data_IF_131976178138
#
_entry.id   IF_131976178138
#
_cell.length_a   1.000
_cell.length_b   1.000
_cell.length_c   1.000
_cell.angle_alpha   90.00
_cell.angle_beta   90.00
_cell.angle_gamma   90.00
#
_symmetry.space_group_name_H-M   'P 1'
#
loop_
_entity.id
_entity.type
_entity.pdbx_description
1 polymer ?
#
# COMPACT_ATOMS: atom_id res chain seq x y z
N UNK A 1 -49.15 10.09 -9.38
CA UNK A 1 -47.90 10.75 -10.14
C UNK A 1 -47.50 9.76 -10.63
N UNK A 2 -46.96 10.41 -12.01
CA UNK A 2 -46.19 10.08 -12.83
C UNK A 2 -44.57 9.31 -11.94
N UNK A 3 -44.32 8.27 -12.10
CA UNK A 3 -42.98 8.05 -11.72
C UNK A 3 -42.19 8.41 -12.64
N UNK A 4 -40.65 9.54 -12.61
CA UNK A 4 -39.83 9.69 -13.24
C UNK A 4 -39.24 8.59 -14.42
N UNK A 5 -38.87 8.38 -15.56
CA UNK A 5 -38.41 7.87 -16.80
C UNK A 5 -37.05 7.74 -16.54
N UNK A 6 -36.90 6.45 -15.98
CA UNK A 6 -35.14 5.72 -15.81
C UNK A 6 -34.97 5.84 -14.35
N UNK A 7 -35.65 5.99 -13.49
CA UNK A 7 -35.12 5.56 -12.46
C UNK A 7 -34.75 4.45 -12.40
N UNK A 8 -33.62 4.00 -11.24
CA UNK A 8 -33.29 2.44 -11.17
C UNK A 8 -33.88 2.34 -9.81
N UNK A 9 -34.91 1.05 -10.21
CA UNK A 9 -35.96 0.84 -8.98
C UNK A 9 -35.10 -0.67 -8.11
N UNK A 10 -35.84 -1.13 -7.25
CA UNK A 10 -34.67 -2.25 -6.13
C UNK A 10 -35.49 -3.16 -7.29
N UNK A 11 -35.47 -3.45 -8.29
CA UNK A 11 -35.47 -4.72 -9.33
C UNK A 11 -34.93 -4.92 -10.79
N UNK A 12 -33.91 -3.49 -10.65
CA UNK A 12 -32.98 -3.59 -11.63
C UNK A 12 -31.70 -3.49 -11.21
N UNK A 13 -31.30 -4.21 -9.70
CA UNK A 13 -30.06 -4.48 -9.19
C UNK A 13 -30.33 -5.91 -8.34
N UNK A 14 -29.50 -6.67 -8.60
CA UNK A 14 -29.89 -8.27 -7.47
C UNK A 14 -29.09 -7.91 -6.50
N UNK A 15 -29.08 -8.42 -5.75
CA UNK A 15 -28.65 -8.71 -4.40
C UNK A 15 -27.17 -8.93 -4.26
N UNK A 16 -26.70 -9.47 -5.25
CA UNK A 16 -25.49 -10.27 -5.23
C UNK A 16 -24.76 -8.72 -5.61
N UNK A 17 -25.57 -8.12 -6.93
CA UNK A 17 -24.78 -6.93 -7.12
C UNK A 17 -24.78 -5.62 -6.71
N UNK A 18 -25.25 -5.22 -5.71
CA UNK A 18 -25.51 -4.56 -4.61
C UNK A 18 -24.51 -4.85 -3.49
N UNK A 19 -23.95 -5.95 -2.93
CA UNK A 19 -23.22 -6.45 -2.30
C UNK A 19 -21.93 -6.36 -2.73
N UNK A 20 -21.73 -6.47 -4.41
CA UNK A 20 -20.27 -6.32 -4.86
C UNK A 20 -20.11 -4.90 -4.80
N UNK A 21 -20.85 -4.40 -5.42
CA UNK A 21 -21.02 -2.56 -5.35
C UNK A 21 -20.31 -2.35 -3.95
N UNK A 22 -21.13 -2.44 -2.87
CA UNK A 22 -20.91 -1.83 -1.39
C UNK A 22 -19.30 -2.69 -1.22
N UNK A 23 -18.70 -3.75 -1.25
CA UNK A 23 -17.63 -4.35 -1.43
C UNK A 23 -16.40 -3.52 -2.07
N UNK A 24 -16.37 -3.00 -3.17
CA UNK A 24 -15.38 -2.45 -3.91
C UNK A 24 -15.52 -1.09 -3.27
N UNK A 25 -16.83 -0.51 -3.34
CA UNK A 25 -16.52 1.18 -2.85
C UNK A 25 -16.02 1.38 -1.45
N UNK A 26 -15.76 0.30 -0.16
CA UNK A 26 -15.42 0.15 0.83
C UNK A 26 -14.00 -0.18 0.62
N UNK A 27 -13.83 -0.99 -0.08
CA UNK A 27 -12.21 -1.36 -0.46
C UNK A 27 -11.44 -0.32 -1.18
N UNK A 28 -12.25 0.36 -1.67
CA UNK A 28 -11.40 1.86 -2.29
C UNK A 28 -11.38 2.78 -1.42
N UNK A 29 -12.72 3.27 -0.69
CA UNK A 29 -12.78 4.00 0.61
C UNK A 29 -11.19 3.66 1.36
N UNK A 30 -11.07 2.16 1.84
CA UNK A 30 -10.26 2.20 3.23
C UNK A 30 -8.99 2.38 2.03
N UNK A 31 -8.38 2.25 1.23
CA UNK A 31 -7.14 2.38 -0.05
C UNK A 31 -6.98 3.86 0.40
N UNK A 32 -8.25 4.88 -0.45
CA UNK A 32 -8.31 6.28 -0.51
C UNK A 32 -7.25 6.76 1.06
N UNK A 33 -7.69 6.05 1.91
CA UNK A 33 -7.50 6.52 3.14
C UNK A 33 -6.38 6.71 3.78
N UNK A 34 -5.62 5.44 3.03
CA UNK A 34 -4.36 5.20 3.78
C UNK A 34 -3.21 5.73 2.54
N UNK A 35 -3.95 5.50 0.86
CA UNK A 35 -3.19 6.95 0.19
C UNK A 35 -2.78 8.46 0.75
N UNK A 36 -4.08 8.60 1.17
CA UNK A 36 -3.78 10.26 1.27
C UNK A 36 -3.16 10.61 3.23
N UNK A 37 -3.11 9.58 3.95
CA UNK A 37 -1.84 9.65 5.48
C UNK A 37 -1.02 9.17 4.70
N UNK A 38 -0.46 8.15 3.83
CA UNK A 38 0.71 7.97 3.56
C UNK A 38 1.56 9.36 2.30
N UNK A 39 0.31 10.14 1.72
CA UNK A 39 0.62 11.29 0.79
C UNK A 39 1.21 10.53 -0.05
N UNK A 40 0.59 9.22 -0.77
CA UNK A 40 0.51 8.82 -2.05
C UNK A 40 -0.03 10.15 -3.10
N UNK A 41 0.84 10.55 -3.74
CA UNK A 41 0.08 11.26 -5.05
C UNK A 41 0.24 10.40 -6.05
N UNK A 42 0.97 9.87 -6.14
CA UNK A 42 1.25 8.81 -7.54
C UNK A 42 0.46 7.40 -7.74
N UNK A 43 -0.35 7.48 -8.65
CA UNK A 43 -0.49 6.52 -9.42
C UNK A 43 -1.04 5.79 -10.58
N UNK A 44 0.09 4.44 -10.84
CA UNK A 44 0.23 4.56 -12.74
C UNK A 44 -0.21 2.73 -12.59
N UNK A 45 -1.05 2.96 -13.72
CA UNK A 45 -1.89 1.98 -14.31
C UNK A 45 -0.58 1.33 -15.21
N UNK A 46 -0.96 0.07 -15.09
CA UNK A 46 0.71 -0.88 -15.32
C UNK A 46 -0.07 -2.26 -16.14
N UNK A 47 0.23 -2.96 -17.34
CA UNK A 47 -0.27 -4.31 -17.52
C UNK A 47 0.31 -5.31 -16.47
N UNK A 48 -0.51 -6.38 -16.18
CA UNK A 48 0.12 -7.50 -15.49
C UNK A 48 1.29 -8.18 -16.58
N UNK A 49 2.47 -8.62 -15.63
CA UNK A 49 3.63 -9.10 -15.83
C UNK A 49 4.78 -7.59 -16.33
N UNK A 50 4.03 -6.81 -15.46
CA UNK A 50 5.06 -5.54 -16.19
C UNK A 50 5.97 -5.48 -15.59
N UNK A 51 7.35 -5.27 -15.33
CA UNK A 51 8.78 -5.50 -14.70
C UNK A 51 8.67 -3.74 -13.60
N UNK A 52 8.87 -3.80 -12.60
CA UNK A 52 9.07 -3.34 -12.12
C UNK A 52 10.39 -2.85 -11.52
N UNK A 53 10.67 -1.36 -12.09
CA UNK A 53 12.14 -0.76 -12.30
C UNK A 53 12.28 0.46 -11.70
N UNK A 54 13.75 0.37 -10.66
CA UNK A 54 14.19 1.24 -10.33
C UNK A 54 15.26 1.70 -11.08
N UNK A 55 15.94 3.10 -10.75
CA UNK A 55 16.84 3.75 -11.82
C UNK A 55 17.65 4.35 -10.54
N UNK A 56 18.88 4.19 -10.73
CA UNK A 56 20.19 4.25 -9.55
C UNK A 56 20.96 5.46 -10.95
N UNK A 57 21.37 6.49 -10.66
CA UNK A 57 22.36 7.23 -11.81
C UNK A 57 23.37 7.00 -10.47
N UNK A 58 24.51 7.03 -10.59
CA UNK A 58 25.91 6.75 -10.37
C UNK A 58 26.98 7.85 -11.47
N UNK A 59 27.96 8.57 -10.39
CA UNK A 59 28.42 9.07 -11.86
C UNK A 59 29.54 9.92 -10.47
N UNK A 60 30.73 10.62 -11.00
CA UNK A 60 31.67 11.32 -10.51
C UNK A 60 31.33 12.75 -11.19
N UNK A 61 31.02 13.76 -10.42
CA UNK A 61 31.30 15.19 -11.30
C UNK A 61 32.87 15.50 -11.22
N UNK A 62 33.20 16.03 -12.33
CA UNK A 62 34.48 17.02 -11.96
C UNK A 62 34.40 18.09 -11.72
N UNK A 63 36.05 18.76 -11.52
CA UNK A 63 36.07 19.93 -10.67
C UNK A 63 35.82 20.68 -11.97
N UNK A 64 34.68 21.56 -12.03
CA UNK A 64 34.51 22.84 -12.84
C UNK A 64 35.29 23.98 -12.73
N UNK A 65 36.51 23.64 -11.79
CA UNK A 65 37.42 25.08 -11.79
C UNK A 65 38.70 24.69 -12.65
N UNK A 66 38.50 25.46 -13.70
CA UNK A 66 39.28 24.68 -14.84
C UNK A 66 39.89 26.52 -15.18
N UNK A 67 41.44 26.65 -15.56
CA UNK A 67 41.96 27.49 -15.84
C UNK A 67 41.38 27.89 -17.38
N UNK A 68 41.57 29.61 -17.45
CA UNK A 68 41.21 29.86 -18.89
C UNK A 68 41.92 29.37 -20.09
N UNK A 69 41.45 28.81 -20.97
CA UNK A 69 42.04 28.08 -22.01
C UNK A 69 41.79 26.54 -21.86
N UNK A 70 42.02 26.13 -20.29
CA UNK A 70 42.51 24.53 -20.43
C UNK A 70 40.92 24.10 -20.74
N UNK A 71 41.09 22.62 -20.84
CA UNK A 71 39.88 21.95 -21.51
C UNK A 71 39.19 21.51 -20.26
N UNK A 72 37.40 22.16 -20.31
CA UNK A 72 36.76 21.11 -18.81
C UNK A 72 37.17 19.64 -19.04
N UNK A 73 36.92 18.96 -18.06
CA UNK A 73 36.97 17.47 -18.12
C UNK A 73 35.42 17.47 -18.28
N UNK A 74 35.17 16.35 -18.67
CA UNK A 74 34.02 15.59 -18.44
C UNK A 74 33.53 14.73 -17.36
N UNK A 75 32.43 15.57 -16.91
CA UNK A 75 31.86 14.37 -15.79
C UNK A 75 31.23 13.41 -16.42
N UNK A 76 31.39 12.06 -15.54
CA UNK A 76 30.51 10.72 -16.28
C UNK A 76 29.42 10.42 -15.27
N UNK A 77 28.34 10.28 -15.75
CA UNK A 77 27.43 9.35 -14.82
C UNK A 77 26.39 8.54 -15.77
N UNK A 78 26.13 7.72 -15.08
CA UNK A 78 25.96 5.98 -15.79
C UNK A 78 24.50 5.75 -15.01
N UNK A 79 23.48 5.23 -15.60
CA UNK A 79 22.09 4.70 -14.94
C UNK A 79 22.16 3.50 -14.84
N UNK A 80 21.77 2.62 -13.82
CA UNK A 80 22.00 1.59 -13.18
C UNK A 80 20.17 0.81 -12.89
N UNK A 81 19.87 -0.11 -13.93
CA UNK A 81 18.38 -0.62 -13.74
C UNK A 81 18.82 -1.64 -12.74
N UNK A 82 17.44 -1.05 -11.76
CA UNK A 82 17.50 -2.60 -10.86
C UNK A 82 15.90 -3.05 -10.94
N UNK A 83 16.00 -4.01 -11.43
CA UNK A 83 14.68 -5.20 -11.56
C UNK A 83 14.12 -5.43 -10.03
N UNK A 84 12.60 -5.46 -9.74
CA UNK A 84 12.39 -5.32 -8.43
C UNK A 84 10.99 -6.85 -8.17
N UNK A 85 11.12 -7.30 -9.51
CA UNK A 85 10.22 -8.18 -9.67
C UNK A 85 8.63 -7.56 -10.79
N UNK A 86 7.72 -8.25 -10.98
CA UNK A 86 6.57 -7.89 -11.93
C UNK A 86 5.28 -8.08 -11.27
N UNK A 87 4.67 -6.81 -11.77
CA UNK A 87 3.08 -6.86 -11.60
C UNK A 87 2.27 -7.80 -11.50
N UNK A 88 1.45 -8.46 -11.14
CA UNK A 88 0.74 -9.85 -11.03
C UNK A 88 -0.36 -9.62 -10.53
N UNK A 89 -1.51 -10.19 -11.31
CA UNK A 89 -2.87 -10.08 -11.02
C UNK A 89 -3.10 -10.90 -10.04
N UNK A 90 -3.56 -10.89 -8.53
CA UNK A 90 -3.93 -11.61 -7.33
C UNK A 90 -5.04 -12.11 -7.65
N UNK A 91 -5.96 -13.50 -6.71
CA UNK A 91 -6.48 -13.48 -7.28
C UNK A 91 -7.18 -14.82 -5.79
N UNK A 92 -8.48 -14.72 -5.63
CA UNK A 92 -8.82 -15.26 -4.23
C UNK A 92 -10.87 -15.34 -4.69
N UNK A 93 -10.66 -16.65 -4.34
CA UNK A 93 -11.92 -17.65 -4.33
C UNK A 93 -12.14 -17.61 -2.87
N UNK A 94 -13.57 -17.49 -2.56
CA UNK A 94 -14.82 -18.48 -1.78
C UNK A 94 -15.70 -18.90 -2.45
N UNK A 95 -15.93 -20.38 -1.92
CA UNK A 95 -17.02 -20.63 -2.07
C UNK A 95 -17.85 -21.46 -0.48
N UNK A 96 -19.12 -20.69 -0.53
CA UNK A 96 -20.15 -20.92 0.85
C UNK A 96 -21.37 -21.88 -0.23
N UNK A 97 -21.06 -22.94 0.62
CA UNK A 97 -22.38 -24.33 0.62
C UNK A 97 -24.19 -24.27 0.52
N UNK A 98 -25.01 -24.86 0.21
CA UNK A 98 -26.16 -24.42 0.72
C UNK A 98 -26.49 -24.77 1.97
N UNK A 99 -25.91 -26.21 2.48
CA UNK A 99 -26.17 -26.36 3.76
C UNK A 99 -25.37 -25.48 4.54
N UNK A 100 -24.46 -24.85 4.56
CA UNK A 100 -23.50 -23.81 5.78
C UNK A 100 -25.02 -22.77 5.64
N UNK A 101 -25.30 -21.93 4.45
CA UNK A 101 -26.08 -21.06 4.23
C UNK A 101 -27.57 -21.24 4.77
N UNK A 102 -28.10 -22.52 4.82
CA UNK A 102 -29.03 -23.44 5.60
C UNK A 102 -28.65 -23.13 7.09
N UNK A 103 -27.96 -23.74 7.29
CA UNK A 103 -27.41 -23.96 8.87
C UNK A 103 -27.22 -22.74 9.43
N UNK A 104 -26.50 -21.96 9.13
CA UNK A 104 -26.18 -20.55 9.57
C UNK A 104 -26.63 -19.34 8.88
N UNK A 105 -27.73 -19.35 8.03
CA UNK A 105 -28.54 -17.72 7.53
C UNK A 105 -27.13 -17.24 6.22
N UNK A 106 -27.89 -16.54 5.23
CA UNK A 106 -27.34 -15.65 4.55
C UNK A 106 -25.97 -15.06 5.29
N UNK A 107 -26.31 -13.91 5.81
CA UNK A 107 -26.06 -13.16 6.53
C UNK A 107 -24.51 -13.66 6.64
N UNK A 108 -24.49 -14.19 7.63
CA UNK A 108 -23.13 -15.29 8.39
C UNK A 108 -22.78 -16.26 7.97
N UNK A 109 -23.13 -16.61 6.85
CA UNK A 109 -22.61 -17.78 5.89
C UNK A 109 -21.50 -16.95 4.92
N UNK A 110 -22.35 -15.93 4.29
CA UNK A 110 -21.78 -15.33 2.91
C UNK A 110 -21.47 -13.98 3.31
N UNK A 111 -22.30 -12.91 3.93
CA UNK A 111 -21.84 -11.23 3.90
C UNK A 111 -20.68 -11.49 4.93
N UNK A 112 -20.48 -11.68 5.74
CA UNK A 112 -19.76 -11.85 7.36
C UNK A 112 -18.18 -12.49 6.70
N UNK A 113 -18.28 -13.60 6.31
CA UNK A 113 -17.13 -13.72 5.68
C UNK A 113 -16.56 -13.33 4.37
N UNK A 114 -17.31 -12.64 3.32
CA UNK A 114 -16.87 -11.87 2.57
C UNK A 114 -16.06 -10.78 2.99
N UNK A 115 -16.48 -10.06 3.98
CA UNK A 115 -16.20 -9.02 5.03
C UNK A 115 -14.87 -9.56 5.67
N UNK A 116 -15.23 -10.66 6.22
CA UNK A 116 -13.52 -10.88 6.69
C UNK A 116 -12.39 -11.51 5.27
N UNK A 117 -12.90 -11.86 4.14
CA UNK A 117 -11.84 -11.80 3.35
C UNK A 117 -11.08 -10.57 2.44
N UNK A 118 -12.33 -9.82 2.76
CA UNK A 118 -11.38 -7.62 2.31
C UNK A 118 -10.71 -7.88 3.58
N UNK A 119 -11.16 -7.93 4.99
CA UNK A 119 -9.62 -7.39 5.54
C UNK A 119 -8.34 -8.32 5.61
N UNK A 120 -8.58 -9.87 5.22
CA UNK A 120 -7.27 -10.70 4.86
C UNK A 120 -6.85 -10.28 3.70
N UNK A 121 -7.48 -9.73 2.66
CA UNK A 121 -6.81 -9.30 1.68
C UNK A 121 -6.05 -7.75 1.69
N UNK A 122 -6.48 -6.96 2.61
CA UNK A 122 -5.83 -5.81 2.98
C UNK A 122 -4.93 -6.28 3.71
N UNK A 123 -4.55 -7.39 4.80
CA UNK A 123 -4.07 -7.50 5.01
C UNK A 123 -2.52 -7.79 4.36
N UNK A 124 -2.94 -8.83 3.58
CA UNK A 124 -1.79 -9.44 2.10
C UNK A 124 -1.03 -8.36 1.48
N UNK A 125 -2.01 -7.05 0.97
CA UNK A 125 -1.39 -6.08 1.08
C UNK A 125 -0.68 -5.45 1.23
N UNK A 126 -0.81 -5.11 2.65
CA UNK A 126 0.24 -4.20 3.70
C UNK A 126 1.43 -5.24 3.80
N UNK A 127 1.20 -6.94 3.92
CA UNK A 127 2.69 -7.73 3.89
C UNK A 127 3.30 -7.46 2.74
N UNK A 128 2.61 -7.83 1.96
CA UNK A 128 3.78 -7.48 0.41
C UNK A 128 4.87 -6.44 0.90
N UNK A 129 3.86 -5.29 0.98
CA UNK A 129 4.26 -3.60 1.01
C UNK A 129 5.68 -3.36 2.24
N UNK A 130 5.51 -4.26 3.19
CA UNK A 130 6.28 -4.45 4.46
C UNK A 130 7.42 -5.40 4.19
N UNK A 131 7.39 -6.12 3.54
CA UNK A 131 8.34 -7.03 3.01
C UNK A 131 9.16 -6.57 2.17
N UNK A 132 8.75 -5.90 1.38
CA UNK A 132 9.24 -4.98 0.59
C UNK A 132 10.65 -3.44 1.07
N UNK A 133 9.64 -3.19 2.08
CA UNK A 133 9.90 -2.07 2.58
C UNK A 133 11.10 -2.41 3.46
N UNK A 134 11.38 -3.91 3.61
CA UNK A 134 12.31 -4.80 4.81
C UNK A 134 13.66 -4.99 3.64
N UNK A 135 13.40 -4.34 2.55
CA UNK A 135 14.66 -4.67 1.32
C UNK A 135 15.46 -3.85 1.36
N UNK A 136 15.10 -1.93 2.13
CA UNK A 136 15.90 -0.91 2.27
C UNK A 136 17.49 -1.46 2.18
N UNK A 137 17.65 -0.52 1.39
CA UNK A 137 19.51 -0.25 1.57
C UNK A 137 19.90 0.47 2.79
N UNK A 138 19.26 1.86 3.39
CA UNK A 138 19.67 2.59 3.74
C UNK A 138 19.40 2.49 5.71
N UNK A 139 20.88 2.71 6.54
CA UNK A 139 20.85 2.12 7.57
C UNK A 139 20.60 2.95 8.92
N UNK A 140 20.57 3.31 9.93
CA UNK A 140 20.66 3.94 10.96
C UNK A 140 20.08 2.97 12.25
N UNK A 141 21.00 3.71 13.37
CA UNK A 141 20.65 2.95 14.67
C UNK A 141 20.85 4.30 15.91
N UNK A 142 19.76 3.93 16.55
CA UNK A 142 19.85 4.58 17.90
C UNK A 142 19.69 4.01 19.20
N UNK A 143 19.88 4.85 20.17
CA UNK A 143 19.24 4.24 22.07
C UNK A 143 18.30 4.89 22.49
N UNK A 144 16.81 4.02 22.05
CA UNK A 144 15.74 4.03 22.40
C UNK A 144 14.83 4.51 20.94
N UNK A 145 13.63 4.63 21.00
CA UNK A 145 12.42 4.64 20.13
C UNK A 145 12.42 6.26 19.17
N UNK A 146 13.04 7.34 20.55
CA UNK A 146 13.17 8.70 19.67
C UNK A 146 14.79 8.89 19.20
N UNK A 147 15.46 8.55 19.69
CA UNK A 147 16.51 8.47 18.86
C UNK A 147 16.93 7.73 18.29
N UNK A 148 16.40 6.83 17.33
CA UNK A 148 16.44 6.19 16.63
C UNK A 148 15.69 6.57 15.15
N UNK A 149 14.16 7.09 15.70
CA UNK A 149 13.83 8.46 14.96
C UNK A 149 14.40 9.05 14.15
N UNK A 150 15.12 10.02 15.17
CA UNK A 150 16.03 11.34 15.08
C UNK A 150 17.37 10.61 13.95
N UNK A 151 17.97 9.99 14.26
CA UNK A 151 19.02 9.54 13.33
C UNK A 151 18.26 9.07 12.04
N UNK A 152 16.91 8.02 11.82
CA UNK A 152 16.42 7.66 10.77
C UNK A 152 15.98 9.01 9.74
N UNK A 153 15.35 10.28 10.36
CA UNK A 153 15.07 11.23 9.93
C UNK A 153 16.21 12.10 9.32
N UNK A 154 17.38 11.97 10.29
CA UNK A 154 18.68 12.92 9.36
C UNK A 154 19.44 12.26 8.21
N UNK A 155 19.75 10.85 8.59
CA UNK A 155 20.07 9.79 7.27
C UNK A 155 18.87 10.20 5.98
N UNK A 156 17.72 10.08 5.92
CA UNK A 156 16.51 10.67 5.20
C UNK A 156 17.07 11.97 4.64
N UNK A 157 17.12 13.10 5.05
CA UNK A 157 17.46 14.12 4.79
C UNK A 157 18.64 14.22 4.32
N UNK A 158 19.69 13.97 4.58
CA UNK A 158 20.91 13.42 3.56
C UNK A 158 21.03 13.10 2.39
N UNK A 159 19.78 12.11 2.40
CA UNK A 159 19.69 11.42 1.26
C UNK A 159 18.79 12.03 0.25
N UNK A 160 18.24 12.68 0.70
CA UNK A 160 17.26 13.61 0.10
C UNK A 160 17.37 15.30 -0.19
N UNK A 161 19.00 15.34 -0.01
CA UNK A 161 18.84 16.39 0.23
C UNK A 161 19.10 18.21 -0.66
N UNK A 162 18.41 17.83 -1.55
CA UNK A 162 18.36 18.60 -2.68
C UNK A 162 16.39 18.72 -2.64
N UNK A 163 15.64 18.19 -2.12
CA UNK A 163 14.31 18.40 -1.44
C UNK A 163 13.67 18.44 -0.02
N UNK A 164 13.24 19.13 -0.39
CA UNK A 164 12.20 19.46 1.38
C UNK A 164 11.19 17.87 0.90
N UNK A 165 11.79 16.92 1.80
CA UNK A 165 10.59 15.68 1.89
C UNK A 165 10.03 15.46 2.92
N UNK A 166 9.04 15.24 3.07
CA UNK A 166 8.03 14.54 4.33
C UNK A 166 8.16 13.01 4.55
N UNK A 167 8.75 13.01 5.60
CA UNK A 167 9.09 11.52 5.86
C UNK A 167 7.96 10.34 6.66
N UNK A 168 7.59 9.35 6.22
CA UNK A 168 6.68 8.39 6.54
C UNK A 168 7.78 7.52 7.53
N UNK A 169 6.92 6.84 8.41
CA UNK A 169 7.92 5.95 9.61
C UNK A 169 7.14 4.80 9.86
N UNK A 170 7.14 3.85 10.03
CA UNK A 170 6.43 2.32 10.18
C UNK A 170 7.28 1.42 11.17
N UNK A 171 6.81 1.51 12.07
CA UNK A 171 6.73 1.08 13.36
C UNK A 171 6.18 -0.46 13.76
N UNK A 172 6.52 -1.03 14.96
CA UNK A 172 6.03 -2.64 15.66
C UNK A 172 5.13 -1.59 16.68
N UNK A 173 3.79 -1.75 17.00
CA UNK A 173 2.81 -1.41 18.07
C UNK A 173 4.00 -1.48 19.54
N UNK A 174 4.46 -2.34 19.59
CA UNK A 174 5.07 -2.83 20.97
C UNK A 174 6.44 -2.03 20.84
N UNK A 175 7.23 -1.00 20.27
CA UNK A 175 8.31 -0.50 19.97
C UNK A 175 7.94 1.24 20.37
N UNK A 176 6.51 1.65 20.06
CA UNK A 176 6.04 2.28 20.56
C UNK A 176 4.77 2.87 21.95
N UNK A 177 4.49 1.55 22.36
CA UNK A 177 3.39 1.49 23.79
C UNK A 177 3.73 2.02 24.32
N UNK A 178 5.18 1.64 24.89
CA UNK A 178 5.84 2.72 26.24
C UNK A 178 5.39 4.58 26.05
N UNK A 179 5.57 5.01 24.68
CA UNK A 179 6.04 5.85 24.91
C UNK A 179 3.84 6.84 24.35
N UNK A 180 3.13 5.87 23.55
CA UNK A 180 1.90 6.16 24.53
C UNK A 180 1.53 5.87 25.56
N UNK A 181 1.84 5.53 26.13
CA UNK A 181 1.02 5.33 27.55
C UNK A 181 1.30 6.49 28.57
N UNK A 182 2.68 7.16 28.14
CA UNK A 182 3.06 8.60 28.64
C UNK A 182 2.43 9.64 28.11
N UNK A 183 2.31 9.56 26.70
CA UNK A 183 1.80 10.43 26.11
C UNK A 183 0.23 11.30 25.50
N UNK A 184 -0.03 12.52 25.67
CA UNK A 184 -1.51 12.08 25.35
C UNK A 184 -1.40 12.53 23.86
N UNK A 185 -1.77 11.42 22.82
CA UNK A 185 -1.61 11.53 21.39
C UNK A 185 -2.83 10.94 20.82
N UNK A 186 -3.39 11.56 19.82
CA UNK A 186 -4.76 11.12 19.22
C UNK A 186 -3.94 10.12 18.43
N UNK A 187 -4.77 9.00 17.87
CA UNK A 187 -4.28 8.01 16.71
C UNK A 187 -5.77 8.15 15.71
N UNK A 188 -4.78 8.01 14.58
CA UNK A 188 -6.39 7.72 13.52
C UNK A 188 -5.79 6.51 12.96
N UNK A 189 -6.89 5.92 12.19
CA UNK A 189 -6.97 4.93 11.61
C UNK A 189 -6.84 4.58 9.93
N UNK A 190 -6.26 3.82 9.45
CA UNK A 190 -6.18 3.69 7.95
C UNK A 190 -6.27 3.09 7.43
N UNK A 191 -6.72 2.12 6.44
CA UNK A 191 -6.45 0.88 5.87
C UNK A 191 -5.91 -0.33 7.22
N UNK A 192 -6.66 -0.53 8.22
CA UNK A 192 -6.26 -1.28 8.85
C UNK A 192 -5.09 -0.64 10.25
N UNK A 193 -4.48 -0.24 10.12
CA UNK A 193 -3.79 0.49 10.43
C UNK A 193 -3.45 1.80 10.95
N UNK A 194 -2.88 1.92 12.83
CA UNK A 194 -3.27 2.94 12.95
C UNK A 194 -1.68 4.23 12.97
N UNK A 195 -2.51 5.17 12.83
CA UNK A 195 -1.03 6.54 12.52
C UNK A 195 -1.41 7.66 13.46
N UNK A 196 -0.15 8.15 13.58
CA UNK A 196 0.14 9.61 14.29
C UNK A 196 0.41 10.39 13.39
N UNK A 197 0.18 11.62 12.98
CA UNK A 197 0.32 12.93 11.90
C UNK A 197 1.63 13.59 12.70
N UNK A 198 2.52 13.67 12.50
CA UNK A 198 3.44 15.23 12.31
C UNK A 198 3.85 14.79 14.07
N UNK A 199 4.39 13.63 14.02
CA UNK A 199 4.98 13.17 15.27
C UNK A 199 6.30 12.95 15.52
N UNK A 200 6.41 14.35 16.64
CA UNK A 200 7.58 15.24 17.19
C UNK A 200 8.13 15.73 16.01
N UNK A 201 7.32 16.48 14.71
CA UNK A 201 7.84 17.52 14.30
C UNK A 201 8.57 16.71 13.22
N UNK A 202 8.84 15.13 13.04
CA UNK A 202 9.24 14.51 12.09
C UNK A 202 8.78 13.97 10.91
N UNK A 203 7.68 13.64 11.10
CA UNK A 203 6.53 13.38 9.90
C UNK A 203 6.01 12.28 10.80
N UNK A 204 4.71 11.55 10.06
CA UNK A 204 3.85 10.38 9.87
C UNK A 204 4.47 9.16 10.40
N UNK A 205 3.74 8.43 11.64
CA UNK A 205 4.32 7.49 12.29
C UNK A 205 3.53 6.37 12.21
N UNK A 206 3.54 5.31 11.29
CA UNK A 206 2.27 4.08 11.09
C UNK A 206 2.81 3.02 11.95
N UNK A 207 1.55 2.75 12.75
CA UNK A 207 2.06 1.54 13.36
C UNK A 207 1.44 -0.08 13.12
N UNK A 208 1.97 -0.89 12.61
CA UNK A 208 1.81 -2.19 11.91
C UNK A 208 3.00 -3.63 12.80
N UNK A 209 2.27 -4.52 12.49
CA UNK A 209 2.72 -5.65 13.37
C UNK A 209 4.11 -6.52 12.37
N UNK A 210 3.07 -6.23 11.34
CA UNK A 210 4.31 -6.84 10.18
C UNK A 210 5.40 -6.19 9.57
N UNK A 211 6.08 -5.13 10.56
CA UNK A 211 7.94 -4.64 10.97
C UNK A 211 8.04 -5.41 12.31
N UNK A 212 9.43 -5.89 12.34
CA UNK A 212 9.61 -6.41 12.83
C UNK A 212 10.05 -5.62 14.19
N UNK A 213 9.58 -6.66 15.75
CA UNK A 213 10.13 -5.16 17.02
C UNK A 213 11.64 -5.20 16.90
N UNK A 214 12.17 -3.95 17.39
CA UNK A 214 12.93 -3.20 16.90
C UNK A 214 13.41 -2.57 15.79
N UNK A 215 12.67 -2.64 15.01
CA UNK A 215 12.91 -1.91 13.37
C UNK A 215 12.42 -1.09 13.50
N UNK A 216 12.92 0.53 12.63
CA UNK A 216 11.98 1.51 12.09
C UNK A 216 12.26 1.27 10.61
N UNK A 217 11.10 1.05 9.78
CA UNK A 217 11.00 1.30 8.41
C UNK A 217 10.96 3.12 8.18
N UNK A 218 11.58 3.73 7.04
CA UNK A 218 11.52 5.42 6.96
C UNK A 218 11.56 5.00 5.50
N UNK A 219 11.21 5.63 5.06
CA UNK A 219 11.23 6.42 3.67
C UNK A 219 10.45 7.99 3.26
N UNK A 220 10.95 8.78 2.25
CA UNK A 220 9.89 9.99 1.70
C UNK A 220 8.82 9.55 1.18
N UNK A 221 6.99 10.31 1.35
CA UNK A 221 5.91 10.23 0.95
C UNK A 221 6.18 10.18 -0.83
N UNK A 222 6.89 11.13 -1.34
CA UNK A 222 7.55 11.33 -2.75
C UNK A 222 8.34 9.81 -3.48
N UNK A 223 8.58 8.83 -2.62
CA UNK A 223 9.34 7.63 -2.68
C UNK A 223 8.27 6.44 -3.04
N UNK A 224 6.82 6.87 -2.65
CA UNK A 224 6.00 5.94 -2.38
C UNK A 224 5.47 6.06 -4.03
N UNK A 225 4.88 5.11 -4.63
CA UNK A 225 4.02 5.21 -5.67
C UNK A 225 3.57 3.94 -5.78
N UNK A 226 1.94 4.07 -5.81
CA UNK A 226 1.27 2.92 -6.25
C UNK A 226 1.04 2.20 -7.70
N UNK A 227 1.38 1.48 -7.77
CA UNK A 227 1.45 0.64 -9.15
C UNK A 227 0.30 -0.14 -8.92
N UNK A 228 -0.49 -0.34 -10.24
CA UNK A 228 -1.60 -0.96 -10.39
C UNK A 228 -2.18 -1.73 -11.35
N UNK A 229 -2.99 -2.87 -11.72
CA UNK A 229 -3.38 -3.62 -12.75
C UNK A 229 -4.69 -3.36 -13.11
N UNK A 230 -5.10 -2.33 -14.37
CA UNK A 230 -7.02 -2.34 -14.19
C UNK A 230 -7.78 -3.51 -14.26
N UNK A 231 -8.73 -3.47 -13.24
CA UNK A 231 -9.65 -4.40 -13.53
C UNK A 231 -10.83 -4.39 -14.28
N UNK A 232 -10.96 -2.91 -14.69
CA UNK A 232 -11.93 -3.05 -15.25
C UNK A 232 -11.52 -2.43 -16.61
N UNK A 233 -10.76 -2.55 -17.40
CA UNK A 233 -10.32 -3.32 -18.45
C UNK A 233 -10.74 -3.57 -19.57
N UNK A 234 -11.02 -3.21 -20.63
CA UNK A 234 -12.20 -3.43 -21.93
C UNK A 234 -11.61 -5.22 -21.52
N UNK A 235 -10.88 -5.68 -21.52
CA UNK A 235 -10.76 -7.69 -22.22
C UNK A 235 -11.04 -8.66 -20.87
N UNK A 236 -10.83 -7.19 -19.76
CA UNK A 236 -11.20 -8.47 -18.04
C UNK A 236 -12.35 -8.55 -17.99
N UNK A 237 -13.16 -6.90 -18.21
CA UNK A 237 -14.91 -6.41 -18.13
C UNK A 237 -15.67 -7.78 -18.87
N UNK A 238 -15.08 -7.86 -20.53
CA UNK A 238 -15.66 -7.96 -21.23
C UNK A 238 -15.73 -9.61 -21.27
N UNK A 239 -14.88 -10.38 -20.53
CA UNK A 239 -14.56 -11.80 -20.30
C UNK A 239 -15.26 -12.30 -19.26
N UNK A 240 -15.08 -11.86 -17.69
CA UNK A 240 -15.21 -12.04 -16.83
C UNK A 240 -16.61 -10.87 -15.78
N UNK A 241 -17.00 -9.90 -16.24
CA UNK A 241 -18.09 -8.89 -15.59
C UNK A 241 -17.71 -8.95 -14.57
N UNK A 242 -16.63 -8.45 -14.03
CA UNK A 242 -16.19 -7.95 -12.98
C UNK A 242 -17.18 -6.05 -12.25
N UNK A 243 -17.69 -6.15 -10.87
CA UNK A 243 -17.77 -5.28 -10.73
C UNK A 243 -16.70 -4.55 -10.04
N UNK A 244 -16.25 -3.46 -10.60
CA UNK A 244 -14.85 -2.79 -9.91
C UNK A 244 -15.95 -1.05 -9.50
N UNK A 245 -14.80 -0.38 -8.94
CA UNK A 245 -14.97 1.10 -9.12
C UNK A 245 -14.74 1.90 -9.86
N UNK A 246 -14.72 2.88 -10.38
CA UNK A 246 -13.93 4.04 -11.82
C UNK A 246 -12.83 3.79 -11.82
N UNK A 247 -11.67 3.65 -10.43
CA UNK A 247 -10.66 3.52 -10.21
C UNK A 247 -9.59 2.07 -10.67
N UNK A 248 -10.52 0.96 -10.74
CA UNK A 248 -10.68 0.03 -11.34
C UNK A 248 -9.33 -0.99 -10.33
N UNK A 249 -9.18 -0.68 -9.25
CA UNK A 249 -7.89 -1.41 -8.33
C UNK A 249 -8.39 -2.63 -7.89
N UNK A 250 -9.91 -2.60 -7.58
CA UNK A 250 -10.63 -4.30 -7.25
C UNK A 250 -11.67 -4.40 -8.07
N UNK A 251 -11.79 -5.96 -8.00
CA UNK A 251 -12.62 -6.39 -9.25
C UNK A 251 -13.39 -7.46 -7.89
N UNK A 252 -15.02 -7.90 -8.09
CA UNK A 252 -15.08 -8.83 -7.31
C UNK A 252 -16.40 -9.39 -8.69
N UNK A 253 -16.67 -10.29 -8.40
CA UNK A 253 -17.76 -11.16 -9.14
C UNK A 253 -18.34 -12.32 -8.58
N UNK A 254 -19.87 -12.02 -8.04
CA UNK A 254 -20.79 -13.09 -6.80
C UNK A 254 -21.40 -13.85 -7.73
N UNK A 255 -21.18 -15.15 -8.12
CA UNK A 255 -22.09 -16.06 -8.64
C UNK A 255 -22.70 -17.45 -8.34
N UNK A 256 -23.83 -18.15 -8.36
CA UNK A 256 -24.34 -18.97 -7.71
C UNK A 256 -24.25 -20.53 -8.90
N UNK A 257 -23.01 -20.94 -8.47
CA UNK A 257 -22.80 -22.65 -9.01
C UNK A 257 -23.52 -23.56 -8.76
N UNK A 258 -24.59 -24.07 -9.73
CA UNK A 258 -25.55 -25.58 -9.51
C UNK A 258 -25.38 -26.56 -9.35
N UNK A 259 -23.77 -26.65 -10.21
CA UNK A 259 -23.04 -27.99 -10.44
C UNK A 259 -23.18 -28.68 -8.95
N UNK A 260 -22.53 -28.16 -7.89
CA UNK A 260 -21.99 -28.21 -6.50
C UNK A 260 -22.94 -28.06 -5.13
N UNK A 261 -24.33 -26.53 -5.70
CA UNK A 261 -24.61 -25.67 -5.01
C UNK A 261 -23.98 -24.71 -3.92
N UNK A 262 -23.35 -23.88 -4.36
CA UNK A 262 -22.20 -23.36 -4.24
C UNK A 262 -22.69 -21.36 -4.26
N UNK A 263 -22.50 -20.82 -3.13
CA UNK A 263 -22.47 -18.99 -3.61
C UNK A 263 -20.64 -18.95 -3.81
N UNK A 264 -20.09 -18.24 -4.97
CA UNK A 264 -18.73 -18.27 -5.29
C UNK A 264 -18.20 -16.98 -5.28
N UNK A 265 -17.35 -16.13 -4.54
CA UNK A 265 -17.44 -14.49 -4.32
C UNK A 265 -15.74 -15.17 -5.31
N UNK A 266 -15.36 -14.20 -6.05
CA UNK A 266 -14.49 -14.25 -7.00
C UNK A 266 -13.83 -12.34 -6.62
N UNK A 267 -12.82 -12.62 -6.53
CA UNK A 267 -12.10 -11.45 -6.39
C UNK A 267 -10.59 -11.00 -6.98
N UNK A 268 -10.73 -10.01 -7.66
CA UNK A 268 -9.38 -9.61 -8.24
C UNK A 268 -8.61 -8.49 -7.91
N UNK A 269 -7.38 -8.34 -7.74
CA UNK A 269 -6.52 -6.90 -7.58
C UNK A 269 -5.49 -7.30 -8.10
N UNK A 270 -4.55 -6.07 -8.89
CA UNK A 270 -3.09 -6.00 -9.17
C UNK A 270 -2.93 -4.91 -8.49
N UNK A 271 -2.82 -4.65 -6.91
CA UNK A 271 -2.48 -3.49 -6.47
C UNK A 271 -0.70 -3.59 -6.15
N UNK A 272 -0.01 -2.47 -6.09
CA UNK A 272 1.27 -2.93 -5.29
C UNK A 272 1.52 -1.47 -4.87
N UNK A 273 2.33 -1.32 -3.66
CA UNK A 273 2.67 -0.41 -3.37
C UNK A 273 4.15 -0.58 -3.54
N UNK A 274 5.10 0.45 -3.63
CA UNK A 274 6.14 0.45 -3.74
C UNK A 274 7.17 1.70 -3.99
N UNK A 275 8.03 1.40 -3.27
CA UNK A 275 9.23 2.68 -3.20
C UNK A 275 10.09 2.98 -4.55
N UNK A 276 10.61 3.68 -5.30
CA UNK A 276 11.44 4.09 -6.69
C UNK A 276 12.41 4.05 -5.87
N UNK A 277 13.26 4.32 -5.19
CA UNK A 277 14.79 4.64 -5.20
C UNK A 277 14.48 3.73 -3.72
N UNK A 278 15.32 2.44 -3.98
CA UNK A 278 16.13 1.48 -2.89
C UNK A 278 16.44 2.02 -1.30
N UNK A 279 17.29 2.54 -1.94
CA UNK A 279 18.18 3.41 -1.40
C UNK A 279 17.91 4.79 -0.30
N UNK A 280 16.88 4.76 -0.91
CA UNK A 280 15.52 5.92 0.17
C UNK A 280 14.72 5.73 0.74
N UNK A 281 14.59 4.24 1.42
CA UNK A 281 14.04 3.36 2.40
C UNK A 281 15.09 3.36 3.51
N UNK A 282 15.14 4.00 4.53
CA UNK A 282 15.95 3.63 5.25
C UNK A 282 15.60 2.56 6.60
N UNK A 283 16.16 1.51 6.95
CA UNK A 283 16.02 0.91 8.10
C UNK A 283 16.83 1.20 9.66
N UNK A 284 16.07 1.76 10.38
CA UNK A 284 16.25 1.90 11.80
C UNK A 284 16.50 0.82 13.05
N UNK A 285 17.47 0.79 13.35
CA UNK A 285 17.58 0.21 14.40
C UNK A 285 17.27 0.39 15.87
N UNK A 286 16.45 0.15 16.46
CA UNK A 286 15.91 0.52 18.30
C UNK A 286 17.12 -0.47 18.58
N UNK A 287 18.37 0.21 19.71
CA UNK A 287 18.93 -0.97 20.75
C UNK A 287 18.35 -0.21 22.23
N UNK A 288 18.58 -1.17 22.94
CA UNK A 288 17.93 -0.97 24.20
C UNK A 288 18.91 0.11 25.27
N UNK A 289 17.80 0.89 25.65
CA UNK A 289 18.47 1.97 26.78
C UNK A 289 19.24 0.61 28.10
N UNK A 290 20.37 0.77 28.03
CA UNK A 290 21.12 0.24 28.78
C UNK A 290 20.97 0.68 30.18
N UNK A 291 19.99 0.20 30.86
CA UNK A 291 20.18 0.40 32.74
C UNK A 291 20.97 0.82 33.18
#
# INVERSE_FOLDING_TARGET
>A
MAVEKNLIVTTDLTDAQIREIAFTEMFTENLRKLLEALGVTRKIAKQSGSVLKTYKATGTLENGTVAEGEVIPLSKYKMKVVNYGEITLKKWRKATTAESIIASGFEQAVTLTTDRMMKDIQNNIRKDFFTFLGTGTGTAAGVGLQSTLAQTWGQLQTLFEDNAIEAVYFINPLDIADYLATAQITTQTAFGMSYIENFLGMGTVFMNSSVPKGKIYATAKDNIVLYYVPVNGADLGEAFNFTSDETGLIGIHEDSEYKNLTCEDVIVSGLTLFAEMLNGIVIGTITAVSA
#
